data_IF_767709366711
#
_entry.id   IF_767709366711
#
_cell.length_a   1.000
_cell.length_b   1.000
_cell.length_c   1.000
_cell.angle_alpha   90.00
_cell.angle_beta   90.00
_cell.angle_gamma   90.00
#
_symmetry.space_group_name_H-M   'P 1'
#
loop_
_entity.id
_entity.type
_entity.pdbx_description
1 polymer ?
#
# COMPACT_ATOMS: atom_id res chain seq x y z
N UNK A 1 3.44 8.26 4.61
CA UNK A 1 2.37 9.72 5.24
C UNK A 1 3.14 10.57 5.13
N UNK A 2 4.41 11.01 5.87
CA UNK A 2 5.33 12.07 6.15
C UNK A 2 4.99 13.44 5.02
N UNK A 3 5.52 12.85 3.49
CA UNK A 3 5.80 13.43 1.96
C UNK A 3 4.16 13.95 2.13
N UNK A 4 3.18 13.55 2.88
CA UNK A 4 1.68 14.22 2.60
C UNK A 4 1.97 15.61 3.15
N UNK A 5 2.04 15.26 4.55
CA UNK A 5 2.29 16.00 5.62
C UNK A 5 3.09 17.45 4.97
N UNK A 6 4.03 17.28 4.34
CA UNK A 6 5.36 18.35 4.04
C UNK A 6 4.51 19.20 3.14
N UNK A 7 3.64 18.17 2.13
CA UNK A 7 2.79 18.83 0.63
C UNK A 7 1.99 20.12 1.80
N UNK A 8 1.58 19.28 2.59
CA UNK A 8 0.04 20.19 3.07
C UNK A 8 0.52 21.26 4.16
N UNK A 9 1.99 21.41 4.52
CA UNK A 9 2.41 22.21 5.53
C UNK A 9 3.11 23.55 4.25
N UNK A 10 3.11 23.45 3.52
CA UNK A 10 3.63 24.70 2.03
C UNK A 10 2.51 24.85 0.91
N UNK A 11 1.09 23.93 0.76
CA UNK A 11 0.54 24.41 -0.42
C UNK A 11 -0.33 25.39 0.19
N UNK A 12 -0.22 26.79 -0.12
CA UNK A 12 -1.37 27.65 -0.53
C UNK A 12 -2.33 27.93 -1.03
N UNK A 13 -2.11 26.58 -2.30
CA UNK A 13 -3.41 26.45 -3.15
C UNK A 13 -4.31 25.41 -3.30
N UNK A 14 -4.30 24.97 -1.67
CA UNK A 14 -4.84 23.80 -1.65
C UNK A 14 -6.22 23.78 -0.41
N UNK A 15 -7.16 23.20 -0.34
CA UNK A 15 -8.25 23.56 0.54
C UNK A 15 -7.53 22.96 1.85
N UNK A 16 -8.27 23.12 3.16
CA UNK A 16 -7.61 22.44 4.61
C UNK A 16 -8.09 21.05 4.27
N UNK A 17 -6.84 20.52 4.52
CA UNK A 17 -6.85 18.83 4.32
C UNK A 17 -6.14 18.15 5.70
N UNK A 18 -6.89 17.18 6.32
CA UNK A 18 -6.30 16.56 7.48
C UNK A 18 -6.52 15.34 7.07
N UNK A 19 -5.02 14.34 7.07
CA UNK A 19 -4.63 13.44 7.18
C UNK A 19 -4.50 11.99 8.10
N UNK A 20 -5.35 10.96 7.80
CA UNK A 20 -5.37 10.13 8.17
C UNK A 20 -4.73 9.09 8.31
N UNK A 21 -3.41 8.21 8.94
CA UNK A 21 -2.58 7.12 8.39
C UNK A 21 -2.92 5.55 8.48
N UNK A 22 -4.21 5.49 7.60
CA UNK A 22 -4.46 3.54 7.62
C UNK A 22 -2.79 3.11 7.10
N UNK A 23 -2.82 1.81 8.35
CA UNK A 23 -1.83 0.93 8.39
C UNK A 23 -2.28 -0.86 8.49
N UNK A 24 -1.76 -1.17 7.38
CA UNK A 24 -1.64 -2.51 7.23
C UNK A 24 -1.17 -3.39 7.80
N UNK A 25 -1.13 -4.20 9.26
CA UNK A 25 -0.75 -4.81 9.83
C UNK A 25 -0.36 -6.33 9.06
N UNK A 26 0.96 -6.82 8.47
CA UNK A 26 1.12 -7.89 7.74
C UNK A 26 1.44 -9.19 8.77
N UNK A 27 1.50 -8.91 9.89
CA UNK A 27 1.38 -10.39 10.54
C UNK A 27 -0.55 -10.81 11.01
N UNK A 28 -1.01 -9.65 11.35
CA UNK A 28 -2.56 -9.93 11.28
C UNK A 28 -3.53 -10.13 9.85
N UNK A 29 -2.74 -10.40 8.75
CA UNK A 29 -2.89 -10.56 7.46
C UNK A 29 -2.40 -12.05 7.83
N UNK A 30 -1.36 -12.25 7.98
CA UNK A 30 -0.66 -13.57 8.25
C UNK A 30 -1.64 -14.27 8.97
N UNK A 31 -2.19 -13.94 10.01
CA UNK A 31 -3.25 -14.72 10.77
C UNK A 31 -4.56 -15.20 10.29
N UNK A 32 -4.85 -14.45 9.20
CA UNK A 32 -6.41 -14.92 8.14
C UNK A 32 -5.99 -16.04 7.68
N UNK A 33 -5.02 -16.74 7.40
CA UNK A 33 -4.65 -17.88 6.77
C UNK A 33 -3.44 -18.75 7.49
N UNK A 34 -3.41 -19.02 8.68
CA UNK A 34 -2.23 -20.05 9.80
C UNK A 34 -1.56 -21.27 9.02
N UNK A 35 -0.19 -20.73 9.32
CA UNK A 35 0.68 -21.27 8.44
C UNK A 35 1.75 -21.71 10.13
N UNK A 36 3.05 -22.66 9.29
CA UNK A 36 4.58 -22.62 10.40
C UNK A 36 4.72 -22.12 9.99
N UNK A 37 5.10 -21.43 8.01
CA UNK A 37 6.01 -20.69 7.39
C UNK A 37 5.44 -19.81 6.77
N UNK A 38 6.02 -18.44 7.09
CA UNK A 38 5.34 -17.08 6.18
C UNK A 38 6.54 -16.79 5.60
N UNK A 39 6.50 -16.06 4.53
CA UNK A 39 7.14 -15.38 3.50
C UNK A 39 6.34 -13.67 3.43
N UNK A 40 7.40 -12.93 4.11
CA UNK A 40 7.16 -11.49 3.59
C UNK A 40 7.57 -10.86 2.61
N UNK A 41 6.80 -9.89 2.38
CA UNK A 41 8.05 -8.87 1.54
C UNK A 41 9.45 -8.27 1.79
N UNK A 42 9.72 -7.89 2.74
CA UNK A 42 10.55 -7.06 3.22
C UNK A 42 10.68 -7.10 4.63
N UNK A 43 11.56 -6.90 5.59
CA UNK A 43 11.94 -6.90 7.08
C UNK A 43 11.17 -5.39 7.63
N UNK A 44 9.82 -5.71 7.81
CA UNK A 44 9.03 -4.30 8.29
C UNK A 44 9.20 -4.53 9.50
N UNK A 45 10.08 -4.38 10.27
CA UNK A 45 10.62 -4.24 11.56
C UNK A 45 9.28 -5.13 12.39
N UNK A 46 8.52 -6.26 12.48
CA UNK A 46 7.76 -7.03 12.77
C UNK A 46 8.67 -7.89 13.09
N UNK A 47 8.47 -9.40 14.09
CA UNK A 47 9.07 -10.40 14.50
C UNK A 47 7.88 -11.62 14.28
N UNK A 48 8.32 -12.61 13.98
CA UNK A 48 7.12 -14.09 13.72
C UNK A 48 5.96 -14.20 14.58
N UNK A 49 4.95 -14.46 14.02
CA UNK A 49 3.61 -15.19 15.25
C UNK A 49 4.38 -16.57 15.68
N UNK A 50 3.79 -16.12 17.21
CA UNK A 50 4.15 -17.45 17.94
C UNK A 50 4.20 -18.55 17.39
N UNK A 51 5.34 -19.40 17.58
CA UNK A 51 5.17 -20.75 16.88
C UNK A 51 5.48 -20.86 14.89
N UNK A 52 5.63 -19.70 14.70
CA UNK A 52 5.76 -19.54 13.29
C UNK A 52 7.09 -19.26 12.74
N UNK A 53 8.03 -19.57 11.70
CA UNK A 53 9.22 -18.92 10.82
C UNK A 53 8.61 -18.14 9.93
N UNK A 54 9.41 -17.12 10.03
CA UNK A 54 9.44 -15.86 9.40
C UNK A 54 10.49 -15.87 7.88
N UNK A 55 10.54 -16.02 6.87
CA UNK A 55 11.59 -15.19 5.79
C UNK A 55 10.90 -14.33 5.42
N UNK A 56 11.95 -13.57 4.11
CA UNK A 56 11.36 -12.46 3.92
C UNK A 56 12.33 -12.16 2.15
N UNK A 57 11.55 -11.93 1.15
CA UNK A 57 11.58 -12.15 -0.11
C UNK A 57 12.78 -11.51 -0.74
N UNK A 58 12.49 -10.14 0.07
CA UNK A 58 14.18 -9.29 -0.21
C UNK A 58 15.41 -10.07 -0.06
N UNK A 59 15.00 -11.01 0.89
CA UNK A 59 16.33 -11.43 1.27
C UNK A 59 17.16 -12.22 0.48
N UNK A 60 15.94 -13.40 -0.55
CA UNK A 60 15.87 -14.20 -1.35
C UNK A 60 17.12 -15.63 -0.60
N UNK A 61 15.89 -16.02 0.54
CA UNK A 61 16.17 -17.52 1.18
C UNK A 61 15.92 -18.99 0.20
N UNK A 62 16.45 -20.30 0.44
CA UNK A 62 16.24 -21.03 -0.31
C UNK A 62 14.20 -21.30 -0.14
N UNK A 63 14.11 -21.89 -1.28
CA UNK A 63 12.74 -22.09 -1.35
C UNK A 63 12.02 -23.25 -0.44
N UNK A 64 11.43 -22.69 0.45
CA UNK A 64 10.74 -23.40 1.67
C UNK A 64 8.68 -23.36 1.57
N UNK A 65 8.38 -24.41 2.22
CA UNK A 65 6.96 -24.53 2.01
C UNK A 65 6.59 -23.48 2.99
N UNK A 66 6.38 -21.98 2.47
CA UNK A 66 5.75 -20.99 2.74
C UNK A 66 4.21 -20.31 2.41
N UNK A 67 3.62 -19.59 3.45
CA UNK A 67 2.66 -18.84 2.67
C UNK A 67 2.94 -17.38 2.37
N UNK A 68 2.78 -16.65 0.93
CA UNK A 68 3.44 -15.59 0.87
C UNK A 68 2.32 -14.86 1.81
N UNK A 69 2.90 -13.74 2.43
CA UNK A 69 1.84 -12.62 2.77
C UNK A 69 2.14 -11.23 1.77
N UNK A 70 1.82 -10.60 1.12
CA UNK A 70 2.44 -9.69 0.04
C UNK A 70 1.53 -9.74 -1.12
N UNK A 71 1.33 -8.51 -1.79
CA UNK A 71 0.53 -7.45 -2.79
C UNK A 71 1.13 -8.67 -4.74
N UNK A 72 0.63 -8.17 -5.49
CA UNK A 72 0.57 -8.45 -6.20
C UNK A 72 2.33 -8.56 -7.07
N UNK A 73 3.14 -7.24 -6.49
CA UNK A 73 4.67 -7.26 -6.84
C UNK A 73 5.17 -8.13 -6.56
N UNK A 74 4.67 -8.88 -4.79
CA UNK A 74 6.13 -9.91 -4.38
C UNK A 74 5.42 -11.07 -4.91
N UNK A 75 4.37 -10.99 -5.60
CA UNK A 75 4.19 -12.67 -6.28
C UNK A 75 4.70 -12.92 -7.27
N UNK A 76 5.11 -11.33 -8.16
CA UNK A 76 5.80 -11.62 -9.16
C UNK A 76 7.39 -11.88 -9.17
N UNK A 77 8.01 -11.47 -8.13
CA UNK A 77 9.50 -11.54 -7.68
C UNK A 77 9.22 -12.66 -7.08
N UNK A 78 8.53 -13.53 -6.69
CA UNK A 78 8.79 -14.42 -5.91
C UNK A 78 8.40 -15.94 -7.69
N UNK A 79 7.60 -15.30 -8.23
CA UNK A 79 7.79 -16.15 -9.40
C UNK A 79 9.02 -16.03 -10.41
N UNK A 80 9.15 -15.09 -10.34
CA UNK A 80 10.84 -14.36 -11.14
C UNK A 80 11.91 -15.27 -10.37
N UNK A 81 12.02 -15.50 -9.07
CA UNK A 81 13.21 -16.12 -7.97
C UNK A 81 13.25 -17.55 -8.03
N UNK A 82 11.52 -18.05 -8.02
CA UNK A 82 11.34 -19.23 -7.28
C UNK A 82 10.45 -20.18 -9.03
N UNK A 83 10.26 -20.09 -9.85
CA UNK A 83 9.33 -19.92 -10.88
C UNK A 83 8.13 -20.49 -10.65
N UNK A 84 7.85 -20.21 -9.37
CA UNK A 84 6.12 -20.38 -8.71
C UNK A 84 5.70 -19.36 -8.38
N UNK A 85 4.57 -19.73 -7.77
CA UNK A 85 3.32 -18.73 -7.19
C UNK A 85 2.91 -19.51 -5.78
N UNK A 86 3.48 -19.19 -4.76
CA UNK A 86 2.93 -20.04 -3.27
C UNK A 86 1.81 -19.49 -3.64
N UNK A 87 1.13 -20.24 -1.96
CA UNK A 87 -0.19 -19.90 -1.78
C UNK A 87 -0.09 -18.63 -0.79
N UNK A 88 -0.83 -17.40 -1.19
CA UNK A 88 -1.15 -16.42 -0.73
C UNK A 88 -1.74 -15.70 0.05
N UNK A 89 -1.85 -14.94 1.26
CA UNK A 89 -2.60 -13.72 1.40
C UNK A 89 -2.45 -12.08 0.85
N UNK A 90 -3.53 -12.11 0.10
CA UNK A 90 -2.99 -10.40 -0.64
C UNK A 90 -3.25 -9.54 0.29
N UNK A 91 -2.24 -8.34 0.52
CA UNK A 91 -2.08 -7.43 1.16
C UNK A 91 -2.09 -6.10 0.27
N UNK A 92 -2.28 -6.36 -1.11
CA UNK A 92 -2.74 -4.63 -1.79
C UNK A 92 -3.56 -4.18 -0.81
N UNK A 93 -2.78 -2.23 -0.85
CA UNK A 93 -3.55 -1.69 -0.05
C UNK A 93 -4.54 -1.22 -0.92
N UNK A 94 -4.12 -1.12 -2.13
CA UNK A 94 -5.44 -0.38 -3.03
C UNK A 94 -6.57 -1.58 -3.23
N UNK A 95 -6.62 -2.52 -2.87
CA UNK A 95 -7.46 -3.67 -2.87
C UNK A 95 -8.18 -3.44 -1.73
N UNK A 96 -7.52 -3.24 -0.65
CA UNK A 96 -8.19 -3.24 0.98
C UNK A 96 -8.79 -1.98 0.94
N UNK A 97 -8.49 -0.97 0.07
CA UNK A 97 -8.87 0.64 0.32
C UNK A 97 -10.40 0.77 1.13
N UNK A 98 -10.99 0.52 0.18
CA UNK A 98 -12.56 1.00 0.80
C UNK A 98 -12.91 0.16 2.31
N UNK A 99 -12.27 -1.32 1.99
CA UNK A 99 -13.06 -1.66 3.20
C UNK A 99 -12.46 -1.07 4.65
N UNK A 100 -10.98 -0.51 4.23
CA UNK A 100 -10.03 0.15 5.70
C UNK A 100 -10.43 1.53 5.61
N UNK A 101 -10.94 1.81 5.06
CA UNK A 101 -11.46 3.57 5.48
C UNK A 101 -12.73 3.82 5.14
N UNK A 102 -13.91 2.58 4.96
CA UNK A 102 -15.05 3.14 4.93
C UNK A 102 -15.59 3.56 3.88
N UNK A 103 -14.94 3.66 2.68
CA UNK A 103 -14.84 4.64 1.34
C UNK A 103 -14.27 6.18 1.61
N UNK A 104 -14.20 6.16 2.43
CA UNK A 104 -13.41 7.68 2.55
C UNK A 104 -12.12 8.01 1.11
N UNK A 105 -12.40 9.05 1.04
CA UNK A 105 -11.32 9.76 0.22
C UNK A 105 -9.88 9.14 0.25
N UNK A 106 -9.33 8.23 -0.56
CA UNK A 106 -7.63 8.25 -0.17
C UNK A 106 -6.56 8.04 -1.14
N UNK A 107 -5.76 8.53 -0.58
CA UNK A 107 -4.14 7.98 -1.20
C UNK A 107 -3.30 7.49 -1.00
N UNK A 108 -3.56 6.44 -1.91
CA UNK A 108 -2.30 5.13 -1.93
C UNK A 108 -1.13 5.05 -2.61
N UNK A 109 -0.21 4.06 -1.87
CA UNK A 109 0.81 4.09 -3.11
C UNK A 109 1.27 2.44 -3.66
N UNK A 110 1.64 2.63 -4.81
CA UNK A 110 1.83 1.36 -5.61
C UNK A 110 2.90 1.15 -6.05
N UNK A 111 3.48 -0.30 -5.76
CA UNK A 111 4.64 -0.12 -6.60
C UNK A 111 4.39 -0.31 -8.23
N UNK A 112 3.22 -1.02 -8.55
CA UNK A 112 3.37 -1.46 -9.83
C UNK A 112 2.94 -0.05 -10.92
N UNK A 113 3.05 0.91 -10.11
CA UNK A 113 2.48 2.36 -10.77
C UNK A 113 4.10 3.02 -10.71
N UNK A 114 4.46 2.68 -11.76
CA UNK A 114 6.11 3.22 -11.78
C UNK A 114 6.26 5.02 -12.20
N UNK A 115 5.58 5.26 -13.16
CA UNK A 115 5.51 6.45 -13.66
C UNK A 115 3.76 7.95 -13.69
N UNK A 116 2.65 6.87 -13.06
CA UNK A 116 1.69 7.73 -13.66
C UNK A 116 0.58 7.42 -11.77
N UNK A 117 0.41 8.49 -11.78
CA UNK A 117 -1.14 8.70 -11.14
C UNK A 117 -2.21 8.14 -11.68
N UNK A 118 -2.91 7.40 -10.84
CA UNK A 118 -4.00 6.49 -11.47
C UNK A 118 -4.72 7.39 -10.38
N UNK A 119 -6.40 7.82 -10.92
CA UNK A 119 -7.23 8.32 -10.20
C UNK A 119 -8.84 7.39 -10.33
N UNK A 120 -9.21 6.93 -9.51
CA UNK A 120 -10.50 5.79 -9.52
C UNK A 120 -11.34 6.56 -8.22
N UNK A 121 -12.30 7.48 -8.92
CA UNK A 121 -13.46 8.77 -8.06
C UNK A 121 -12.54 8.80 -6.69
N UNK A 122 -12.54 8.63 -5.53
CA UNK A 122 -12.25 8.99 -4.59
C UNK A 122 -10.74 8.25 -4.44
N UNK A 123 -9.94 7.91 -5.36
CA UNK A 123 -9.04 6.81 -4.56
C UNK A 123 -8.02 6.78 -5.62
N UNK A 124 -6.75 7.44 -5.24
CA UNK A 124 -5.86 7.81 -5.96
C UNK A 124 -4.37 7.26 -5.48
N UNK A 125 -4.05 6.94 -6.79
CA UNK A 125 -2.62 5.71 -6.44
C UNK A 125 -1.88 6.50 -7.15
N UNK A 126 -0.49 6.56 -6.33
CA UNK A 126 0.39 7.22 -6.99
C UNK A 126 1.68 6.53 -7.34
N UNK A 127 2.95 6.17 -7.33
CA UNK A 127 3.74 5.42 -7.55
C UNK A 127 4.62 5.70 -5.98
N UNK A 128 5.11 4.43 -6.32
CA UNK A 128 5.80 4.19 -4.41
C UNK A 128 7.32 4.73 -4.76
N UNK A 129 7.86 4.99 -5.28
CA UNK A 129 8.96 6.44 -5.49
C UNK A 129 8.77 8.08 -5.83
N UNK A 130 7.12 8.13 -5.74
CA UNK A 130 6.30 9.57 -5.80
C UNK A 130 6.99 10.19 -5.12
N UNK A 131 7.41 11.98 -6.07
CA UNK A 131 7.81 13.01 -5.70
C UNK A 131 6.86 13.90 -5.22
N UNK A 132 7.49 14.52 -4.35
CA UNK A 132 6.26 15.83 -3.75
C UNK A 132 5.65 16.32 -4.75
N UNK A 133 5.83 16.93 -6.21
CA UNK A 133 4.85 16.97 -7.02
C UNK A 133 3.88 16.31 -7.21
N UNK A 134 4.11 14.88 -7.35
CA UNK A 134 3.24 14.18 -7.36
C UNK A 134 2.13 13.73 -6.64
N UNK A 135 2.65 13.72 -4.96
CA UNK A 135 2.10 13.57 -3.96
C UNK A 135 1.09 14.94 -4.13
N UNK A 136 1.29 16.04 -4.25
CA UNK A 136 0.72 17.24 -4.17
C UNK A 136 -0.84 17.26 -5.23
N UNK A 137 0.18 16.37 -6.93
CA UNK A 137 -1.16 16.22 -7.78
C UNK A 137 -2.38 15.03 -7.15
N UNK A 138 -1.79 14.52 -6.91
CA UNK A 138 -2.55 13.28 -6.03
C UNK A 138 -3.68 13.72 -5.13
N UNK A 139 -3.18 14.51 -3.99
CA UNK A 139 -3.81 15.35 -3.65
C UNK A 139 -5.02 16.15 -3.55
N UNK A 140 -4.75 16.96 -4.96
CA UNK A 140 -5.23 17.85 -5.51
C UNK A 140 -6.27 17.42 -5.90
N UNK A 141 -6.14 15.86 -6.89
CA UNK A 141 -7.22 15.18 -7.51
C UNK A 141 -8.40 14.60 -6.62
N UNK A 142 -7.64 14.35 -5.43
CA UNK A 142 -8.70 13.95 -4.10
C UNK A 142 -9.65 14.87 -3.58
N UNK A 143 -9.15 16.29 -3.24
CA UNK A 143 -9.50 17.09 -3.18
C UNK A 143 -11.00 17.83 -4.27
N UNK A 144 -10.44 17.90 -5.06
CA UNK A 144 -11.52 17.77 -6.62
C UNK A 144 -12.86 17.20 -6.52
N UNK A 145 -12.23 15.88 -6.20
CA UNK A 145 -13.48 15.31 -6.10
C UNK A 145 -13.75 15.13 -4.88
N UNK A 146 -13.62 15.63 -4.03
CA UNK A 146 -14.55 16.13 -2.69
C UNK A 146 -15.38 17.56 -2.57
N UNK A 147 -15.07 18.29 -3.90
CA UNK A 147 -15.74 19.48 -3.64
C UNK A 147 -16.86 19.40 -4.18
N UNK A 148 -18.02 20.24 -2.99
CA UNK A 148 -19.57 20.39 -3.20
C UNK A 148 -19.79 20.80 -4.35
N UNK A 149 -20.71 20.25 -5.58
CA UNK A 149 -21.19 21.28 -6.96
C UNK A 149 -21.93 22.28 -6.78
N UNK A 150 -22.08 22.91 -5.74
CA UNK A 150 -22.05 24.65 -5.56
C UNK A 150 -21.06 25.27 -5.39
N UNK A 151 -19.42 25.05 -4.81
CA UNK A 151 -18.51 25.84 -4.72
C UNK A 151 -18.07 26.40 -6.37
N UNK A 152 -17.88 27.63 -5.87
CA UNK A 152 -17.35 28.85 -7.23
C UNK A 152 -16.11 28.20 -7.30
N UNK A 153 -16.02 27.89 -8.36
CA UNK A 153 -14.27 27.58 -9.22
C UNK A 153 -13.42 28.69 -9.46
#
# INVERSE_FOLDING_TARGET
MEQVRRVLSVADDLPPIEVEPVLVDLHDLARTRPSGHYLLPCRAGATAPPGARLDYLDELPPRGDWVLVGCERSRQIHRWVYGDVPPNVDSCPRAMASDLTGGEPTLTKCCLFEYEIDVEGTRVTVPWGASLEEIRRGVAELAKAMEPAWAPG
#
